data_IF_745127959266
#
_entry.id   IF_745127959266
#
_cell.length_a   1.000
_cell.length_b   1.000
_cell.length_c   1.000
_cell.angle_alpha   90.00
_cell.angle_beta   90.00
_cell.angle_gamma   90.00
#
_symmetry.space_group_name_H-M   'P 1'
#
loop_
_entity.id
_entity.type
_entity.pdbx_description
1 polymer ?
#
# COMPACT_ATOMS: atom_id res chain seq x y z
N UNK A 1 -25.74 -0.27 10.61
CA UNK A 1 -24.46 -1.08 10.28
C UNK A 1 -23.40 -0.32 9.66
N UNK A 2 -22.32 -0.27 10.36
CA UNK A 2 -21.23 0.72 9.29
C UNK A 2 -20.02 -0.23 9.19
N UNK A 3 -20.00 -0.48 8.48
CA UNK A 3 -18.79 -1.72 7.86
C UNK A 3 -17.68 -1.45 7.97
N UNK A 4 -17.48 0.18 7.25
CA UNK A 4 -15.93 0.09 8.23
C UNK A 4 -15.63 0.58 9.58
N UNK A 5 -16.35 1.06 10.26
CA UNK A 5 -16.24 1.22 11.40
C UNK A 5 -16.17 -0.30 12.35
N UNK A 6 -17.14 -1.50 12.27
CA UNK A 6 -16.91 -2.77 12.23
C UNK A 6 -16.18 -3.66 12.22
N UNK A 7 -15.92 -3.38 11.01
CA UNK A 7 -14.54 -4.13 10.56
C UNK A 7 -12.97 -3.81 10.61
N UNK A 8 -12.72 -1.86 11.28
CA UNK A 8 -11.29 -1.95 11.86
C UNK A 8 -11.64 -2.05 13.41
N UNK A 9 -13.08 -2.69 14.13
CA UNK A 9 -13.00 -2.84 15.68
C UNK A 9 -11.93 -4.33 15.26
N UNK A 10 -13.13 -4.87 14.31
CA UNK A 10 -13.05 -6.42 14.58
C UNK A 10 -10.73 -6.71 13.98
N UNK A 11 -10.48 -5.80 12.81
CA UNK A 11 -9.34 -6.01 12.69
C UNK A 11 -8.41 -5.64 14.16
N UNK A 12 -8.47 -4.68 14.83
CA UNK A 12 -7.97 -4.35 16.13
C UNK A 12 -8.17 -5.18 17.28
N UNK A 13 -9.48 -5.91 17.38
CA UNK A 13 -9.63 -7.18 18.03
C UNK A 13 -9.04 -7.92 17.95
N UNK A 14 -8.48 -8.39 16.61
CA UNK A 14 -7.09 -9.34 16.68
C UNK A 14 -8.60 -10.42 15.69
N UNK A 15 -9.98 -9.93 15.80
CA UNK A 15 -10.84 -10.92 15.55
C UNK A 15 -11.15 -10.66 13.80
N UNK A 16 -10.41 -11.79 12.76
CA UNK A 16 -9.93 -11.91 11.53
C UNK A 16 -11.41 -12.40 10.92
N UNK A 17 -11.97 -13.40 11.69
CA UNK A 17 -12.97 -13.89 11.38
C UNK A 17 -14.14 -13.51 11.23
N UNK A 18 -14.40 -12.36 12.32
CA UNK A 18 -15.47 -11.48 12.10
C UNK A 18 -15.24 -10.16 11.18
N UNK A 19 -13.74 -9.90 11.07
CA UNK A 19 -13.31 -8.84 10.03
C UNK A 19 -13.48 -9.22 8.78
N UNK A 20 -13.27 -10.21 8.62
CA UNK A 20 -13.58 -11.02 6.71
C UNK A 20 -14.84 -11.38 6.15
N UNK A 21 -15.37 -11.94 7.50
CA UNK A 21 -17.20 -11.70 7.31
C UNK A 21 -17.96 -10.73 6.80
N UNK A 22 -17.49 -9.48 7.52
CA UNK A 22 -18.15 -8.23 7.37
C UNK A 22 -17.86 -7.30 6.63
N UNK A 23 -15.92 -7.72 5.89
CA UNK A 23 -15.84 -7.10 4.37
C UNK A 23 -16.29 -7.78 3.64
N UNK A 24 -16.78 -9.14 3.57
CA UNK A 24 -17.48 -9.77 2.49
C UNK A 24 -19.17 -9.24 1.93
N UNK A 25 -19.58 -8.73 3.31
CA UNK A 25 -21.32 -8.68 3.03
C UNK A 25 -21.35 -7.47 3.20
N UNK A 26 -19.94 -6.12 3.01
CA UNK A 26 -19.98 -5.14 2.65
C UNK A 26 -19.86 -4.97 1.17
N UNK A 27 -19.04 -5.52 0.40
CA UNK A 27 -18.93 -6.13 -0.82
C UNK A 27 -20.42 -6.68 -1.51
N UNK A 28 -20.45 -7.64 -0.55
CA UNK A 28 -21.50 -8.02 -1.45
C UNK A 28 -22.78 -7.04 -1.48
N UNK A 29 -22.99 -6.16 -0.75
CA UNK A 29 -23.85 -5.46 -0.31
C UNK A 29 -24.02 -4.39 -1.26
N UNK A 30 -22.55 -3.85 -1.56
CA UNK A 30 -22.26 -2.57 -2.07
C UNK A 30 -20.79 -3.16 -3.42
N UNK A 31 -21.28 -3.47 -4.63
CA UNK A 31 -20.19 -4.32 -5.52
C UNK A 31 -19.42 -3.30 -5.74
N UNK A 32 -20.04 -2.08 -6.32
CA UNK A 32 -19.39 -0.74 -6.82
C UNK A 32 -18.64 0.25 -5.77
N UNK A 33 -18.63 -0.08 -4.69
CA UNK A 33 -18.10 0.75 -3.61
C UNK A 33 -16.36 -0.18 -3.47
N UNK A 34 -15.99 1.31 -3.52
CA UNK A 34 -14.33 1.00 -3.65
C UNK A 34 -13.68 0.95 -2.75
N UNK A 35 -14.57 1.12 -1.23
CA UNK A 35 -13.82 1.30 -0.05
C UNK A 35 -14.31 -0.46 0.82
N UNK A 36 -15.41 -0.75 -0.15
CA UNK A 36 -15.88 -2.03 0.27
C UNK A 36 -14.77 -3.21 0.40
N UNK A 37 -14.18 -2.98 -1.21
CA UNK A 37 -13.30 -3.98 -1.96
C UNK A 37 -11.90 -3.44 -1.18
N UNK A 38 -11.46 -2.19 -1.07
CA UNK A 38 -9.83 -1.69 -0.44
C UNK A 38 -10.51 -2.50 0.88
N UNK A 39 -11.20 -2.66 1.85
CA UNK A 39 -11.37 -3.06 2.86
C UNK A 39 -10.86 -4.74 3.18
N UNK A 40 -11.65 -5.23 2.07
CA UNK A 40 -11.66 -6.63 1.87
C UNK A 40 -10.29 -6.47 1.58
N UNK A 41 -9.25 -6.28 0.81
CA UNK A 41 -8.10 -6.47 0.65
C UNK A 41 -7.32 -6.18 1.77
N UNK A 42 -7.82 -5.16 2.58
CA UNK A 42 -6.83 -5.27 3.88
C UNK A 42 -6.44 -6.16 4.93
N UNK A 43 -8.21 -6.80 4.93
CA UNK A 43 -8.28 -7.90 5.47
C UNK A 43 -7.69 -9.10 5.32
N UNK A 44 -7.55 -9.18 4.08
CA UNK A 44 -6.80 -10.42 3.61
C UNK A 44 -5.72 -10.26 3.67
N UNK A 45 -4.96 -9.15 3.74
CA UNK A 45 -3.78 -8.64 3.91
C UNK A 45 -2.78 -8.63 5.21
N UNK A 46 -3.76 -8.76 6.04
CA UNK A 46 -3.55 -9.13 7.56
C UNK A 46 -3.85 -10.88 7.54
N UNK A 47 -4.49 -11.46 6.82
CA UNK A 47 -4.69 -12.69 7.03
C UNK A 47 -3.37 -13.46 6.18
N UNK A 48 -2.69 -12.52 5.73
CA UNK A 48 -1.37 -12.89 4.68
C UNK A 48 -1.73 -13.51 3.47
N UNK A 49 -3.21 -13.79 3.36
CA UNK A 49 -3.67 -14.20 2.35
C UNK A 49 -3.41 -13.45 0.75
N UNK A 50 -2.65 -12.98 0.66
CA UNK A 50 -1.97 -11.79 -0.50
C UNK A 50 -2.30 -11.90 -1.62
N UNK A 51 -2.69 -13.27 -2.28
CA UNK A 51 -3.42 -13.33 -3.82
C UNK A 51 -5.34 -13.02 -3.48
N UNK A 52 -5.68 -13.25 -2.67
CA UNK A 52 -6.79 -12.64 -2.62
C UNK A 52 -7.03 -10.95 -2.36
N UNK A 53 -5.86 -10.76 -1.48
CA UNK A 53 -6.05 -9.35 -1.20
C UNK A 53 -5.53 -8.75 -2.57
N UNK A 54 -4.93 -8.90 -3.48
CA UNK A 54 -4.19 -8.70 -4.85
C UNK A 54 -5.51 -8.34 -5.54
N UNK A 55 -6.66 -9.53 -5.77
CA UNK A 55 -7.85 -9.16 -6.45
C UNK A 55 -8.58 -8.52 -5.81
N UNK A 56 -8.75 -8.08 -4.49
CA UNK A 56 -9.77 -7.55 -3.77
C UNK A 56 -9.38 -5.60 -4.40
N UNK A 57 -7.93 -5.34 -3.89
CA UNK A 57 -6.98 -4.19 -4.08
C UNK A 57 -7.69 -3.99 -5.51
N UNK A 58 -7.49 -5.26 -6.74
CA UNK A 58 -7.47 -5.11 -8.25
C UNK A 58 -9.53 -4.03 -8.85
N UNK A 59 -9.97 -5.06 -7.87
CA UNK A 59 -11.42 -4.46 -7.71
C UNK A 59 -11.49 -3.19 -7.27
N UNK A 60 -11.04 -2.49 -6.04
CA UNK A 60 -11.06 -1.18 -5.75
C UNK A 60 -10.15 -0.07 -7.02
N UNK A 61 -9.24 -0.49 -6.96
CA UNK A 61 -8.49 0.26 -8.42
C UNK A 61 -9.40 0.40 -9.67
N UNK A 62 -9.66 -0.54 -10.06
CA UNK A 62 -10.90 -0.54 -11.25
C UNK A 62 -12.18 0.66 -11.37
N UNK A 63 -12.71 1.17 -9.77
CA UNK A 63 -13.68 1.74 -9.67
C UNK A 63 -13.10 3.21 -9.51
N UNK A 64 -11.77 3.23 -9.05
CA UNK A 64 -11.16 4.25 -8.19
C UNK A 64 -9.69 4.37 -8.69
N UNK A 65 -9.30 4.62 -9.67
CA UNK A 65 -7.94 4.40 -10.51
C UNK A 65 -6.83 5.28 -9.80
N UNK A 66 -7.21 6.02 -9.19
CA UNK A 66 -6.63 7.49 -9.38
C UNK A 66 -6.30 7.56 -7.56
N UNK A 67 -7.05 6.44 -6.60
CA UNK A 67 -7.19 6.88 -5.52
C UNK A 67 -5.50 6.39 -4.88
N UNK A 68 -4.94 6.74 -4.05
CA UNK A 68 -3.88 7.47 -3.32
C UNK A 68 -3.89 6.07 -2.41
N UNK A 69 -5.18 6.36 -1.28
CA UNK A 69 -5.17 5.12 -0.40
C UNK A 69 -4.67 3.41 -1.23
N UNK A 70 -5.70 3.25 -2.40
CA UNK A 70 -5.59 2.05 -2.95
C UNK A 70 -4.56 1.67 -3.66
N UNK A 71 -4.02 2.46 -4.53
CA UNK A 71 -2.49 2.38 -5.22
C UNK A 71 -1.26 1.93 -4.02
N UNK A 72 -1.85 2.61 -3.08
CA UNK A 72 -0.38 2.30 -1.57
C UNK A 72 -0.96 1.23 -1.50
N UNK A 73 -2.00 0.16 -1.42
CA UNK A 73 -2.58 -0.69 -0.68
C UNK A 73 -1.93 -1.55 -1.34
N UNK A 74 -2.18 -1.69 -2.99
CA UNK A 74 -2.14 -2.49 -4.27
C UNK A 74 -0.59 -2.73 -4.06
N UNK A 75 0.52 -1.46 -3.76
CA UNK A 75 2.06 -1.23 -3.44
C UNK A 75 2.11 -2.42 -2.40
N UNK A 76 1.51 -2.10 -1.66
CA UNK A 76 2.13 -2.96 -0.24
C UNK A 76 1.63 -4.67 -0.19
N UNK A 77 0.81 -4.99 -1.25
CA UNK A 77 -0.07 -5.93 -0.96
C UNK A 77 1.14 -6.60 -2.38
N UNK A 78 1.67 -6.12 -3.19
CA UNK A 78 2.68 -6.57 -4.14
C UNK A 78 4.38 -6.37 -3.57
N UNK A 79 4.40 -5.79 -2.85
CA UNK A 79 6.15 -5.54 -1.43
C UNK A 79 5.86 -7.22 -0.88
N UNK A 80 4.68 -7.64 -0.04
CA UNK A 80 4.14 -8.57 0.81
C UNK A 80 4.50 -9.97 -0.23
N UNK A 81 3.97 -9.37 -1.46
CA UNK A 81 4.60 -11.25 -2.30
C UNK A 81 5.44 -10.96 -2.95
N UNK A 82 6.27 -10.12 -2.57
CA UNK A 82 7.79 -10.06 -3.25
C UNK A 82 7.97 -9.78 -4.41
N UNK A 83 6.61 -9.11 -5.38
CA UNK A 83 7.10 -8.72 -6.56
C UNK A 83 7.36 -7.51 -6.57
N UNK A 84 8.53 -7.18 -6.21
CA UNK A 84 9.22 -5.57 -6.10
C UNK A 84 8.95 -4.43 -7.45
N UNK A 85 8.97 -5.18 -8.41
CA UNK A 85 8.57 -4.34 -9.70
C UNK A 85 7.38 -4.04 -10.00
N UNK A 86 6.39 -4.73 -9.33
CA UNK A 86 4.81 -4.34 -9.13
C UNK A 86 4.91 -3.39 -8.32
N UNK A 87 5.17 -3.83 -7.01
CA UNK A 87 5.45 -2.75 -5.71
C UNK A 87 5.64 -1.13 -6.18
N UNK A 88 6.76 -1.15 -7.17
CA UNK A 88 7.68 0.15 -7.08
C UNK A 88 6.47 0.93 -8.17
N UNK A 89 6.08 -0.14 -9.19
CA UNK A 89 5.22 0.65 -10.06
C UNK A 89 3.63 1.14 -9.34
N UNK A 90 2.90 0.71 -8.26
CA UNK A 90 2.15 0.89 -7.33
C UNK A 90 2.39 2.33 -6.92
N UNK A 91 3.14 2.07 -5.86
CA UNK A 91 3.88 3.44 -5.34
C UNK A 91 3.66 4.71 -5.82
N UNK A 92 5.01 4.33 -7.23
CA UNK A 92 4.93 5.37 -7.96
C UNK A 92 3.54 6.01 -8.29
N UNK A 93 2.73 5.33 -8.78
CA UNK A 93 1.44 6.14 -9.46
C UNK A 93 0.58 6.35 -7.80
N UNK A 94 0.79 5.86 -6.82
CA UNK A 94 0.40 6.75 -5.70
C UNK A 94 0.87 7.81 -5.39
N UNK A 95 2.49 8.19 -5.56
CA UNK A 95 3.51 9.26 -5.61
C UNK A 95 3.00 10.49 -6.36
N UNK A 96 2.52 9.61 -7.95
CA UNK A 96 2.19 10.60 -8.94
C UNK A 96 0.87 11.23 -8.51
N UNK A 97 -0.06 10.58 -7.95
CA UNK A 97 -1.86 11.05 -7.42
C UNK A 97 -1.23 11.68 -6.47
N UNK A 98 -0.92 11.71 -5.41
CA UNK A 98 -0.46 12.57 -4.06
C UNK A 98 0.30 13.72 -4.51
N UNK A 99 1.11 13.86 -5.81
CA UNK A 99 1.49 15.22 -6.00
C UNK A 99 1.20 15.74 -6.70
N UNK A 100 -0.03 15.34 -7.53
CA UNK A 100 -1.02 15.68 -7.59
C UNK A 100 -2.27 16.97 -7.26
N UNK A 101 -2.59 16.05 -6.14
CA UNK A 101 -3.23 16.24 -5.25
C UNK A 101 -2.92 17.66 -4.01
N UNK A 102 -1.43 17.46 -4.08
CA UNK A 102 -0.68 18.58 -3.03
C UNK A 102 -0.82 17.54 -1.28
N UNK A 103 -1.15 16.11 -1.61
CA UNK A 103 -1.23 15.39 -0.51
C UNK A 103 -0.06 14.83 0.12
N UNK A 104 0.46 16.00 1.22
CA UNK A 104 1.84 14.98 1.77
C UNK A 104 1.71 13.83 2.54
N UNK A 105 0.64 13.56 2.91
CA UNK A 105 0.20 12.27 3.80
C UNK A 105 0.98 10.91 2.99
N UNK A 106 0.66 10.77 1.72
CA UNK A 106 0.99 9.22 0.72
C UNK A 106 2.01 9.95 0.03
N UNK A 107 2.74 10.86 -0.38
CA UNK A 107 3.45 11.63 -1.14
C UNK A 107 5.09 11.22 -0.87
N UNK A 108 5.56 11.15 0.08
CA UNK A 108 6.84 10.78 0.75
C UNK A 108 6.82 9.46 1.12
N UNK A 109 5.95 8.95 1.98
CA UNK A 109 5.36 7.54 2.63
C UNK A 109 5.82 6.92 0.94
N UNK A 110 4.65 7.05 -0.14
CA UNK A 110 5.35 6.16 -1.06
C UNK A 110 6.71 6.52 -1.69
N UNK A 111 7.03 7.41 -2.13
CA UNK A 111 8.48 7.58 -2.56
C UNK A 111 9.68 6.56 -1.95
N UNK A 112 9.12 6.51 -0.41
CA UNK A 112 10.32 5.85 0.12
C UNK A 112 10.06 4.72 0.38
N UNK A 113 8.65 4.01 0.06
CA UNK A 113 8.52 2.21 -0.28
C UNK A 113 8.81 1.95 -1.74
N UNK A 114 8.67 3.30 -2.91
CA UNK A 114 8.94 2.84 -4.13
C UNK A 114 10.56 2.59 -4.22
N UNK A 115 11.57 3.50 -3.55
CA UNK A 115 12.79 3.77 -3.66
C UNK A 115 13.38 2.30 -2.72
N UNK A 116 12.80 2.07 -1.68
CA UNK A 116 12.74 0.83 -1.01
C UNK A 116 12.70 -0.52 -2.13
N UNK A 117 11.64 -0.60 -2.41
CA UNK A 117 11.60 -1.71 -3.76
C UNK A 117 12.05 -1.72 -4.42
N UNK A 118 12.51 -0.78 -5.46
CA UNK A 118 13.83 0.00 -6.51
C UNK A 118 15.07 -0.76 -5.71
N UNK A 119 15.35 -0.67 -4.88
CA UNK A 119 16.85 -1.06 -3.91
C UNK A 119 16.39 -2.67 -3.98
N UNK A 120 15.58 -3.23 -3.54
CA UNK A 120 15.16 -4.75 -3.35
C UNK A 120 15.29 -5.40 -4.99
N UNK A 121 14.96 -5.23 -6.09
CA UNK A 121 14.64 -5.09 -7.91
C UNK A 121 16.26 -5.03 -8.27
N UNK A 122 17.11 -4.28 -7.52
CA UNK A 122 18.47 -3.99 -7.94
C UNK A 122 18.48 -2.37 -8.60
N UNK A 123 17.40 -1.96 -8.69
CA UNK A 123 17.75 -0.52 -9.43
C UNK A 123 17.85 0.49 -8.81
N UNK A 124 19.04 0.24 -7.95
CA UNK A 124 19.37 1.71 -7.00
C UNK A 124 19.79 2.73 -7.45
N UNK A 125 20.45 2.88 -9.18
CA UNK A 125 20.26 4.21 -9.37
C UNK A 125 18.81 5.08 -9.47
N UNK A 126 17.87 4.26 -9.70
CA UNK A 126 16.72 4.63 -9.79
C UNK A 126 15.81 5.58 -8.83
N UNK A 127 16.06 4.19 -7.28
CA UNK A 127 15.85 4.14 -6.04
C UNK A 127 16.44 6.12 -5.39
N UNK A 128 17.59 6.01 -6.03
CA UNK A 128 18.69 7.38 -5.43
C UNK A 128 17.97 8.69 -5.92
N UNK A 129 17.17 8.67 -7.00
CA UNK A 129 16.51 9.34 -7.80
C UNK A 129 15.41 9.57 -7.24
N UNK A 130 14.14 9.00 -6.90
CA UNK A 130 13.21 9.08 -6.46
C UNK A 130 13.47 9.16 -4.64
N UNK A 131 14.13 8.89 -3.88
CA UNK A 131 14.53 8.87 -2.47
C UNK A 131 14.89 10.29 -2.08
N UNK A 132 15.84 11.09 -3.04
CA UNK A 132 16.19 12.27 -2.99
C UNK A 132 14.95 13.44 -2.68
N UNK A 133 14.00 13.20 -3.80
CA UNK A 133 12.33 13.63 -3.63
C UNK A 133 11.70 13.89 -2.07
N UNK A 134 11.77 12.77 -1.48
CA UNK A 134 11.28 12.96 -0.09
C UNK A 134 11.27 13.53 0.85
N UNK A 135 10.57 14.19 1.26
CA UNK A 135 10.96 14.62 3.02
C UNK A 135 12.09 13.93 3.68
N UNK A 136 12.77 15.19 4.37
CA UNK A 136 13.96 14.80 5.19
C UNK A 136 13.37 13.68 6.46
N UNK A 137 12.50 14.10 6.82
CA UNK A 137 11.68 13.36 8.06
C UNK A 137 10.48 12.33 7.90
N UNK A 138 10.59 12.09 6.72
CA UNK A 138 9.30 11.38 6.22
C UNK A 138 9.67 9.69 6.22
N UNK A 139 8.88 8.81 7.09
CA UNK A 139 8.98 7.07 6.54
C UNK A 139 7.99 6.98 6.47
N UNK A 140 8.15 5.21 5.88
CA UNK A 140 6.84 4.60 5.43
C UNK A 140 6.83 3.39 6.47
N UNK A 141 5.87 2.61 6.39
CA UNK A 141 5.69 1.47 7.37
C UNK A 141 5.19 0.30 5.93
N UNK A 142 5.88 -0.58 6.16
CA UNK A 142 6.10 -1.65 5.34
C UNK A 142 6.02 -3.19 6.61
N UNK A 143 7.03 -3.84 6.19
CA UNK A 143 7.07 -4.78 7.01
C UNK A 143 7.74 -4.09 8.42
N UNK A 144 8.48 -2.72 8.43
CA UNK A 144 8.74 -2.01 9.33
C UNK A 144 8.71 -0.49 9.17
N UNK A 145 9.43 0.05 10.39
CA UNK A 145 9.83 1.29 10.01
C UNK A 145 10.91 1.96 8.65
N UNK A 146 10.56 2.88 7.91
CA UNK A 146 11.95 2.88 6.64
C UNK A 146 11.52 4.36 6.76
N UNK A 147 12.71 4.99 7.29
CA UNK A 147 13.02 6.34 7.10
C UNK A 147 13.65 6.60 5.34
N UNK A 148 13.83 7.74 4.92
CA UNK A 148 14.69 8.07 3.99
C UNK A 148 16.07 7.77 3.66
N UNK A 149 16.76 7.73 5.31
CA UNK A 149 17.91 7.47 5.81
C UNK A 149 18.39 5.72 5.60
N UNK A 150 17.56 5.29 6.55
CA UNK A 150 17.43 4.07 6.23
C UNK A 150 17.23 3.26 4.68
N UNK A 151 16.57 4.00 3.54
CA UNK A 151 16.67 3.74 2.29
C UNK A 151 18.08 4.22 1.71
N UNK A 152 18.48 5.66 2.05
CA UNK A 152 19.76 5.81 1.49
C UNK A 152 21.23 4.82 2.01
N UNK A 153 21.07 4.45 3.11
CA UNK A 153 22.08 3.45 3.97
C UNK A 153 21.99 1.98 2.73
N UNK A 154 20.85 1.22 2.39
CA UNK A 154 20.35 -0.04 1.61
C UNK A 154 21.51 0.66 0.33
N UNK A 155 20.93 1.76 -0.20
CA UNK A 155 21.63 1.92 -1.45
C UNK A 155 23.12 2.25 -1.50
N UNK A 156 23.78 2.69 -0.66
CA UNK A 156 25.06 3.01 -0.08
C UNK A 156 25.88 1.50 -0.27
N UNK A 157 24.96 0.36 0.44
CA UNK A 157 25.59 -1.04 0.48
C UNK A 157 25.27 -2.22 -0.67
N UNK A 158 24.46 -1.72 -1.72
CA UNK A 158 24.11 -2.32 -3.17
C UNK A 158 24.84 -1.80 -4.04
N UNK A 159 26.16 -1.18 -3.88
CA UNK A 159 27.06 -0.91 -4.98
C UNK A 159 28.21 -1.57 -5.10
#
# INVERSE_FOLDING_TARGET
MNYAIDIDRAVDGEDQATALSLAKQWVAAAPEDAAAWCKLAHVHGIGEDFQKADIAASEALRISPDSQPYLFEKGYIAYRMGNQAEAARAFAACAEQAGLADDSFYLDAARIAQARCLVLDGRSQLAAAVIAAAAPDAATWLDGRFSKEDVLKLIAISK
#
